data_IF_111927473594
#
_entry.id   IF_111927473594
#
_cell.length_a   1.000
_cell.length_b   1.000
_cell.length_c   1.000
_cell.angle_alpha   90.00
_cell.angle_beta   90.00
_cell.angle_gamma   90.00
#
_symmetry.space_group_name_H-M   'P 1'
#
loop_
_entity.id
_entity.type
_entity.pdbx_description
1 polymer ?
#
# COMPACT_ATOMS: atom_id res chain seq x y z
N UNK A 1 7.82 -14.81 -13.23
CA UNK A 1 8.63 -14.14 -12.50
C UNK A 1 8.43 -13.16 -11.96
N UNK A 2 7.57 -12.95 -10.98
CA UNK A 2 6.76 -11.42 -10.34
C UNK A 2 7.80 -11.13 -8.81
N UNK A 3 8.59 -12.15 -8.40
CA UNK A 3 9.24 -12.06 -7.40
C UNK A 3 10.05 -11.04 -6.48
N UNK A 4 10.18 -10.24 -7.64
CA UNK A 4 10.60 -8.44 -7.19
C UNK A 4 9.90 -7.85 -7.21
N UNK A 5 8.53 -7.63 -7.65
CA UNK A 5 7.56 -6.59 -7.50
C UNK A 5 7.05 -7.16 -5.91
N UNK A 6 6.66 -8.29 -5.67
CA UNK A 6 6.17 -9.13 -4.81
C UNK A 6 7.13 -8.53 -3.39
N UNK A 7 8.15 -8.61 -3.64
CA UNK A 7 8.88 -8.99 -2.47
C UNK A 7 8.98 -6.92 -2.13
N UNK A 8 9.45 -6.36 -3.43
CA UNK A 8 9.17 -5.05 -3.14
C UNK A 8 7.89 -4.52 -2.27
N UNK A 9 6.44 -4.62 -2.38
CA UNK A 9 5.37 -5.07 -2.41
C UNK A 9 5.04 -5.10 -0.60
N UNK A 10 5.79 -6.63 -0.35
CA UNK A 10 5.57 -6.60 1.08
C UNK A 10 6.33 -6.04 1.81
N UNK A 11 7.62 -5.74 1.56
CA UNK A 11 8.29 -5.13 2.31
C UNK A 11 7.54 -3.72 3.00
N UNK A 12 6.35 -3.02 1.91
CA UNK A 12 5.89 -1.85 1.98
C UNK A 12 4.92 -1.90 2.83
N UNK A 13 4.12 -2.99 2.55
CA UNK A 13 3.10 -3.48 3.58
C UNK A 13 2.73 -3.75 5.20
N UNK A 14 4.59 -4.47 5.34
CA UNK A 14 4.92 -4.63 6.35
C UNK A 14 4.91 -3.43 7.30
N UNK A 15 5.43 -2.28 6.26
CA UNK A 15 5.67 -0.64 7.26
C UNK A 15 4.41 -0.48 7.07
N UNK A 16 3.37 -0.14 6.40
CA UNK A 16 1.94 0.12 6.24
C UNK A 16 1.19 -0.46 7.75
N UNK A 17 1.40 -1.74 7.63
CA UNK A 17 0.74 -2.64 9.17
C UNK A 17 1.60 -2.54 9.97
N UNK A 18 2.70 -1.93 10.58
CA UNK A 18 3.40 -0.98 11.64
C UNK A 18 2.77 0.00 11.83
N UNK A 19 2.66 1.08 10.89
CA UNK A 19 1.71 2.51 10.92
C UNK A 19 0.54 2.17 11.43
N UNK A 20 -0.04 0.81 11.16
CA UNK A 20 -1.71 1.16 11.66
C UNK A 20 -1.56 0.64 13.51
N UNK A 21 -0.35 0.02 13.69
CA UNK A 21 -0.38 -0.47 15.22
C UNK A 21 -0.30 0.85 15.98
N UNK A 22 0.78 1.82 14.94
CA UNK A 22 0.63 3.03 15.97
C UNK A 22 -0.36 4.50 15.98
N UNK A 23 -1.29 4.12 14.84
CA UNK A 23 -2.74 4.52 14.90
C UNK A 23 -3.71 4.29 15.76
N UNK A 24 -3.52 2.82 16.62
CA UNK A 24 -3.98 2.08 17.95
C UNK A 24 -3.48 3.16 18.78
N UNK A 25 -2.36 3.48 18.79
CA UNK A 25 -1.77 4.33 20.05
C UNK A 25 -2.08 5.96 19.94
N UNK A 26 -2.79 6.08 18.97
CA UNK A 26 -3.39 7.14 18.43
C UNK A 26 -2.32 8.33 18.05
N UNK A 27 -1.39 7.82 17.37
CA UNK A 27 -0.02 8.64 16.29
C UNK A 27 -0.55 9.31 14.84
N UNK A 28 -0.05 10.11 14.73
CA UNK A 28 -0.83 10.54 13.38
C UNK A 28 0.05 9.98 12.35
N UNK A 29 -0.38 9.09 11.27
CA UNK A 29 0.47 8.09 10.79
C UNK A 29 0.00 8.35 9.26
N UNK A 30 -1.10 9.28 8.77
CA UNK A 30 -1.48 9.33 7.27
C UNK A 30 -0.76 9.61 6.60
N UNK A 31 0.31 11.04 6.94
CA UNK A 31 1.54 11.35 5.68
C UNK A 31 2.24 9.67 5.26
N UNK A 32 2.64 9.27 6.53
CA UNK A 32 3.72 7.96 5.98
C UNK A 32 3.29 7.18 5.39
N UNK A 33 1.84 6.99 5.96
CA UNK A 33 0.99 5.70 4.81
C UNK A 33 1.27 6.15 3.44
N UNK A 34 0.32 7.17 3.20
CA UNK A 34 1.04 7.59 1.38
C UNK A 34 2.36 7.89 1.24
N UNK A 35 3.29 8.28 1.65
CA UNK A 35 4.49 8.04 1.35
C UNK A 35 5.23 6.70 0.99
N UNK A 36 4.62 5.66 2.00
CA UNK A 36 5.12 4.88 2.18
C UNK A 36 4.22 4.04 0.55
N UNK A 37 3.63 4.02 0.50
CA UNK A 37 2.51 3.45 -0.94
C UNK A 37 3.00 4.31 -1.74
N UNK A 38 3.29 5.36 -2.19
CA UNK A 38 3.75 6.15 -3.09
C UNK A 38 5.62 5.43 -3.58
N UNK A 39 6.37 5.01 -2.85
CA UNK A 39 7.53 4.83 -2.48
C UNK A 39 7.27 3.51 -3.08
N UNK A 40 6.78 2.56 -2.62
CA UNK A 40 6.23 1.19 -3.29
C UNK A 40 6.07 1.28 -4.84
N UNK A 41 4.89 1.91 -5.04
CA UNK A 41 4.54 1.73 -6.29
C UNK A 41 5.90 2.59 -7.51
N UNK A 42 6.39 4.03 -6.97
CA UNK A 42 7.66 4.02 -7.72
C UNK A 42 8.99 3.10 -7.61
N UNK A 43 8.93 2.46 -7.08
CA UNK A 43 10.07 1.20 -6.66
C UNK A 43 9.40 0.54 -7.28
N UNK A 44 8.37 -0.35 -7.55
CA UNK A 44 7.67 -1.46 -8.30
C UNK A 44 8.13 -0.72 -9.83
N UNK A 45 7.79 0.30 -10.14
CA UNK A 45 7.47 1.02 -11.70
C UNK A 45 9.46 1.18 -12.21
N UNK A 46 10.12 1.55 -11.10
CA UNK A 46 11.40 1.51 -11.84
C UNK A 46 12.34 0.12 -11.96
N UNK A 47 11.52 -1.01 -11.16
CA UNK A 47 11.96 -2.09 -11.34
C UNK A 47 11.12 -2.98 -12.81
N UNK A 48 10.59 -2.43 -13.65
CA UNK A 48 9.54 -2.84 -14.42
C UNK A 48 8.43 -3.21 -14.69
N UNK A 49 7.65 -2.72 -13.52
CA UNK A 49 6.50 -3.52 -13.76
C UNK A 49 5.28 -2.40 -13.94
N UNK A 50 4.09 -3.13 -14.70
CA UNK A 50 3.22 -2.38 -15.19
C UNK A 50 2.52 -1.24 -13.93
N UNK A 51 1.93 -0.07 -14.08
CA UNK A 51 1.35 0.83 -13.29
C UNK A 51 0.14 -0.39 -12.85
N UNK A 52 -0.79 -0.71 -13.95
CA UNK A 52 -1.64 -1.63 -13.54
C UNK A 52 -1.58 -2.59 -12.24
N UNK A 53 -0.21 -3.01 -12.95
CA UNK A 53 0.09 -4.43 -12.47
C UNK A 53 0.48 -4.04 -11.05
N UNK A 54 1.45 -3.29 -10.52
CA UNK A 54 1.74 -2.86 -9.30
C UNK A 54 0.64 -2.56 -8.50
N UNK A 55 -0.36 -1.77 -8.94
CA UNK A 55 -1.84 -1.65 -7.78
C UNK A 55 -2.12 -2.78 -7.69
N UNK A 56 -2.50 -3.38 -8.50
CA UNK A 56 -2.87 -5.20 -8.15
C UNK A 56 -2.61 -5.65 -6.99
N UNK A 57 -0.65 -5.94 -6.90
CA UNK A 57 -0.31 -6.56 -6.40
C UNK A 57 -0.01 -5.87 -4.90
N UNK A 58 -0.13 -4.20 -4.91
CA UNK A 58 -0.28 -3.81 -3.61
C UNK A 58 -1.23 -4.13 -2.92
N UNK A 59 -2.72 -3.66 -3.81
CA UNK A 59 -4.27 -3.55 -3.18
C UNK A 59 -4.79 -4.97 -2.73
N UNK A 60 -3.79 -6.25 -3.56
CA UNK A 60 -3.97 -7.71 -2.99
C UNK A 60 -3.41 -8.30 -1.76
N UNK A 61 -2.47 -7.52 -1.56
CA UNK A 61 -1.39 -7.74 -0.11
C UNK A 61 -1.94 -6.87 0.60
N UNK A 62 -2.79 -5.97 0.45
CA UNK A 62 -3.41 -4.88 1.97
C UNK A 62 -5.18 -5.72 2.19
N UNK A 63 -5.59 -5.97 0.98
CA UNK A 63 -6.65 -6.92 1.30
C UNK A 63 -6.15 -8.07 1.84
N UNK A 64 -5.42 -9.01 1.80
CA UNK A 64 -4.21 -9.85 2.33
C UNK A 64 -4.62 -9.52 4.16
N UNK A 65 -3.98 -8.32 4.48
CA UNK A 65 -3.53 -8.14 5.63
C UNK A 65 -4.65 -7.34 6.42
N UNK A 66 -5.83 -6.95 5.36
CA UNK A 66 -7.56 -6.43 6.06
C UNK A 66 -8.27 -7.89 7.01
N UNK A 67 -7.86 -9.17 5.79
CA UNK A 67 -8.40 -10.73 5.99
C UNK A 67 -7.32 -11.45 7.25
N UNK A 68 -6.29 -10.85 7.54
CA UNK A 68 -5.53 -11.21 8.53
C UNK A 68 -6.46 -11.28 10.17
N UNK A 69 -6.45 -12.31 11.02
CA UNK A 69 -6.34 -11.93 12.25
C UNK A 69 -5.62 -10.67 13.02
N UNK A 70 -6.53 -9.57 13.44
CA UNK A 70 -6.07 -8.45 14.19
C UNK A 70 -6.36 -7.26 13.64
N UNK A 71 -6.37 -7.25 12.00
CA UNK A 71 -7.10 -6.23 11.31
C UNK A 71 -8.56 -5.52 12.00
N UNK A 72 -9.29 -6.20 12.63
CA UNK A 72 -10.04 -5.65 13.42
C UNK A 72 -10.30 -4.58 14.23
N UNK A 73 -9.58 -4.17 14.66
CA UNK A 73 -8.95 -3.04 15.04
C UNK A 73 -8.93 -1.74 14.44
N UNK A 74 -9.68 -0.93 14.78
CA UNK A 74 -10.29 0.51 13.97
C UNK A 74 -9.17 1.11 13.28
N UNK A 75 -7.89 1.50 14.44
CA UNK A 75 -7.02 2.24 13.59
C UNK A 75 -6.21 1.64 12.71
N UNK A 76 -5.78 0.30 12.97
CA UNK A 76 -5.08 -0.42 11.64
C UNK A 76 -6.26 -0.76 10.48
N UNK A 77 -7.16 -0.71 10.90
CA UNK A 77 -8.31 -1.39 9.67
C UNK A 77 -8.36 0.17 8.64
N UNK A 78 -8.89 1.41 9.40
CA UNK A 78 -8.52 2.69 8.59
C UNK A 78 -6.99 3.36 8.10
N UNK A 79 -5.53 2.42 8.29
CA UNK A 79 -4.45 2.55 7.64
C UNK A 79 -4.64 1.70 6.88
N UNK A 80 -5.06 0.31 6.53
CA UNK A 80 -4.99 -0.24 5.31
C UNK A 80 -5.85 0.34 4.43
N UNK A 81 -7.13 0.30 4.61
CA UNK A 81 -8.55 1.11 3.99
C UNK A 81 -7.51 2.46 3.24
N UNK A 82 -7.33 3.42 4.29
CA UNK A 82 -6.58 4.64 3.61
C UNK A 82 -5.16 4.21 2.25
N UNK A 83 -4.68 3.08 2.92
CA UNK A 83 -3.38 2.65 2.15
C UNK A 83 -3.93 2.36 0.44
N UNK A 84 -4.98 1.39 0.74
CA UNK A 84 -5.76 0.75 -0.49
C UNK A 84 -6.21 1.61 -1.28
N UNK A 85 -6.40 2.93 -1.22
CA UNK A 85 -7.77 3.77 -1.47
C UNK A 85 -6.31 4.84 -2.51
N UNK A 86 -5.10 4.75 -1.53
CA UNK A 86 -4.56 5.99 -2.01
C UNK A 86 -3.68 4.83 -3.26
N UNK A 87 -2.99 3.89 -3.44
CA UNK A 87 -2.86 3.17 -4.39
C UNK A 87 -3.81 3.64 -5.61
N UNK A 88 -4.75 3.30 -5.43
CA UNK A 88 -5.89 3.15 -6.43
C UNK A 88 -5.77 4.14 -7.59
N UNK A 89 -5.86 5.56 -6.36
CA UNK A 89 -5.15 7.06 -6.59
C UNK A 89 -3.86 7.39 -7.72
N UNK A 90 -3.33 6.62 -6.83
CA UNK A 90 -2.18 6.60 -7.76
C UNK A 90 -2.25 6.61 -9.41
N UNK A 91 -3.01 5.11 -9.52
CA UNK A 91 -3.35 4.77 -10.68
C UNK A 91 -4.31 5.52 -11.60
N UNK A 92 -4.89 6.28 -10.99
CA UNK A 92 -5.37 6.94 -11.49
C UNK A 92 -5.03 8.38 -12.25
N UNK A 93 -4.43 8.52 -11.72
CA UNK A 93 -2.99 9.69 -11.83
C UNK A 93 -2.14 9.85 -12.74
N UNK A 94 -1.36 8.04 -12.77
CA UNK A 94 -0.69 7.63 -13.95
C UNK A 94 -1.25 7.84 -15.49
N UNK A 95 -2.44 7.22 -14.88
CA UNK A 95 -3.50 6.99 -16.35
C UNK A 95 -3.71 8.50 -16.99
N UNK A 96 -4.23 9.19 -16.00
CA UNK A 96 -4.38 10.36 -16.38
C UNK A 96 -3.16 11.21 -17.12
N UNK A 97 -2.04 10.95 -16.70
CA UNK A 97 -0.73 11.65 -17.19
C UNK A 97 -0.28 11.10 -18.62
N UNK A 98 -0.79 9.84 -18.75
CA UNK A 98 -0.58 9.65 -20.43
C UNK A 98 -1.48 9.76 -21.33
N UNK A 99 -2.43 10.74 -21.16
CA UNK A 99 -3.34 11.10 -22.02
C UNK A 99 -3.56 12.64 -22.75
#
# INVERSE_FOLDING_TARGET
MCTNAQSIAGRHVQIVRRLGEMAENGEQVDQLVRATIRNCFTAMRTAGTDATEAVEIICGLLEAELAAPGAERAGCRNVLESAEMHAEYLLFTEQRSLH
#
